data_IF_050928868942
#
_entry.id   IF_050928868942
#
_cell.length_a   1.000
_cell.length_b   1.000
_cell.length_c   1.000
_cell.angle_alpha   90.00
_cell.angle_beta   90.00
_cell.angle_gamma   90.00
#
_symmetry.space_group_name_H-M   'P 1'
#
loop_
_entity.id
_entity.type
_entity.pdbx_description
1 polymer ?
#
# COMPACT_ATOMS: atom_id res chain seq x y z
N UNK A 1 -2.69 18.87 8.81
CA UNK A 1 -2.13 18.49 8.16
C UNK A 1 -2.61 17.15 8.04
N UNK A 2 -3.38 16.85 7.16
CA UNK A 2 -4.87 15.58 6.63
C UNK A 2 -3.93 14.60 6.58
N UNK A 3 -4.75 13.89 5.51
CA UNK A 3 -4.35 12.04 5.40
C UNK A 3 -4.86 12.19 4.28
N UNK A 4 -4.68 13.09 3.31
CA UNK A 4 -5.60 13.48 1.68
C UNK A 4 -4.01 12.42 1.02
N UNK A 5 -2.96 12.77 1.02
CA UNK A 5 -1.71 12.43 -0.15
C UNK A 5 -1.28 11.44 0.53
N UNK A 6 -0.42 10.64 -0.77
CA UNK A 6 0.40 9.09 -0.64
C UNK A 6 1.31 9.66 0.20
N UNK A 7 2.14 10.59 0.24
CA UNK A 7 3.09 11.27 1.69
C UNK A 7 2.60 11.06 3.32
N UNK A 8 0.80 11.27 3.11
CA UNK A 8 0.61 11.07 4.66
C UNK A 8 0.44 9.26 4.70
N UNK A 9 0.42 8.74 3.59
CA UNK A 9 -0.11 6.99 4.02
C UNK A 9 1.17 6.76 4.03
N UNK A 10 2.25 7.15 3.77
CA UNK A 10 3.51 6.79 3.86
C UNK A 10 4.27 6.40 5.35
N UNK A 11 3.85 7.63 5.82
CA UNK A 11 4.09 8.26 7.02
C UNK A 11 3.29 7.03 8.07
N UNK A 12 2.37 6.95 7.53
CA UNK A 12 1.29 6.00 8.39
C UNK A 12 2.23 4.68 8.31
N UNK A 13 2.58 4.00 7.27
CA UNK A 13 2.90 2.89 6.83
C UNK A 13 4.46 2.87 7.76
N UNK A 14 5.20 3.62 7.48
CA UNK A 14 6.39 3.70 8.04
C UNK A 14 6.47 3.58 9.68
N UNK A 15 5.44 4.50 10.41
CA UNK A 15 5.22 4.75 11.71
C UNK A 15 4.80 3.00 11.89
N UNK A 16 3.86 2.18 11.00
CA UNK A 16 4.09 0.91 11.83
C UNK A 16 5.42 -0.02 11.46
N UNK A 17 5.92 0.58 9.88
CA UNK A 17 7.21 -0.47 9.82
C UNK A 17 8.14 -0.36 11.65
N UNK A 18 8.11 0.73 11.91
CA UNK A 18 8.99 0.45 13.01
C UNK A 18 8.60 0.94 14.21
N UNK A 19 7.35 0.20 14.35
CA UNK A 19 6.80 -0.18 16.10
C UNK A 19 6.21 -1.75 15.71
N UNK A 20 6.84 -2.36 14.78
CA UNK A 20 6.06 -3.80 14.48
C UNK A 20 4.94 -4.14 14.52
N UNK A 21 4.33 -3.18 14.22
CA UNK A 21 2.66 -3.21 14.76
C UNK A 21 1.80 -3.49 15.64
N UNK A 22 3.12 -2.58 16.77
CA UNK A 22 2.49 -2.83 18.51
C UNK A 22 1.96 -1.56 18.50
N UNK A 23 1.45 -1.32 17.83
CA UNK A 23 -0.15 0.01 17.86
C UNK A 23 -1.21 0.49 17.63
N UNK A 24 -2.24 0.42 18.12
CA UNK A 24 -3.23 0.66 17.71
C UNK A 24 -3.79 1.98 17.09
N UNK A 25 -4.22 2.15 15.61
CA UNK A 25 -4.65 2.93 15.11
C UNK A 25 -6.00 3.08 15.12
N UNK A 26 -7.25 4.83 15.79
CA UNK A 26 -8.00 4.56 15.67
C UNK A 26 -8.70 6.06 14.98
N UNK A 27 -8.39 5.90 13.49
CA UNK A 27 -8.88 6.44 12.37
C UNK A 27 -9.98 7.20 12.27
N UNK A 28 -10.71 8.24 12.12
CA UNK A 28 -11.88 8.66 11.52
C UNK A 28 -12.22 7.92 10.37
N UNK A 29 -13.94 7.71 10.36
CA UNK A 29 -14.17 7.01 8.97
C UNK A 29 -13.94 8.39 8.10
N UNK A 30 -14.57 9.27 8.12
CA UNK A 30 -14.72 10.03 7.15
C UNK A 30 -14.35 11.44 7.31
N UNK A 31 -13.63 12.57 6.48
CA UNK A 31 -13.97 13.61 6.78
C UNK A 31 -15.41 14.58 7.31
N UNK A 32 -14.80 15.82 8.11
CA UNK A 32 -16.31 16.59 8.13
C UNK A 32 -16.57 17.49 7.85
N UNK A 33 -15.57 17.90 6.86
CA UNK A 33 -15.74 18.65 5.22
C UNK A 33 -15.02 18.05 3.99
N UNK A 34 -15.15 18.50 2.70
CA UNK A 34 -14.97 17.31 1.97
C UNK A 34 -13.57 18.44 1.81
N UNK A 35 -12.53 17.24 1.81
CA UNK A 35 -11.03 17.37 1.75
C UNK A 35 -10.87 17.39 0.44
N UNK A 36 -11.21 16.65 -0.82
CA UNK A 36 -10.75 17.33 -1.95
C UNK A 36 -11.27 18.53 -2.37
N UNK A 37 -12.19 19.27 -2.05
CA UNK A 37 -12.89 20.59 -2.32
C UNK A 37 -12.45 22.06 -1.93
N UNK A 38 -11.91 21.36 -0.58
CA UNK A 38 -11.54 22.67 0.62
C UNK A 38 -10.35 22.28 1.03
N UNK A 39 -8.96 22.96 0.56
CA UNK A 39 -7.84 23.25 0.85
C UNK A 39 -8.26 23.50 2.35
N UNK A 40 -9.11 23.44 3.09
CA UNK A 40 -9.06 24.03 4.34
C UNK A 40 -10.03 22.50 5.74
N UNK A 41 -10.14 21.72 4.79
CA UNK A 41 -10.52 20.36 5.48
C UNK A 41 -9.68 19.60 6.77
N UNK A 42 -10.20 19.03 7.46
CA UNK A 42 -9.20 18.46 8.55
C UNK A 42 -8.65 17.42 8.34
N UNK A 43 -9.02 16.83 7.58
CA UNK A 43 -8.26 16.01 6.06
C UNK A 43 -8.09 14.63 7.07
N UNK A 44 -8.49 14.24 8.19
CA UNK A 44 -8.19 13.03 8.92
C UNK A 44 -8.74 12.29 8.45
N UNK A 45 -9.72 11.82 8.31
CA UNK A 45 -10.57 11.06 7.81
C UNK A 45 -10.01 10.01 6.81
N UNK A 46 -10.12 8.82 6.89
CA UNK A 46 -10.06 7.52 5.72
C UNK A 46 -10.71 7.75 4.16
N UNK A 47 -12.03 8.68 4.63
CA UNK A 47 -13.23 8.49 3.34
C UNK A 47 -13.21 9.83 3.03
N UNK A 48 -13.38 10.90 1.85
CA UNK A 48 -13.46 12.12 2.20
C UNK A 48 -14.97 11.89 2.75
N UNK A 49 -15.70 13.31 2.67
CA UNK A 49 -16.84 13.81 2.75
C UNK A 49 -18.39 13.02 1.70
N UNK A 50 -17.53 13.47 0.74
CA UNK A 50 -18.02 12.14 -0.18
C UNK A 50 -18.32 10.95 -0.32
N UNK A 51 -17.43 10.58 0.60
CA UNK A 51 -17.44 8.79 0.47
C UNK A 51 -16.43 8.24 -0.50
N UNK A 52 -15.40 9.24 -0.50
CA UNK A 52 -14.03 8.57 -1.71
C UNK A 52 -13.18 7.97 -0.46
N UNK A 53 -12.89 6.69 -1.22
CA UNK A 53 -11.21 6.10 -0.21
C UNK A 53 -9.75 7.12 -0.61
N UNK A 54 -9.97 7.64 0.44
CA UNK A 54 -8.16 8.09 0.41
C UNK A 54 -7.27 7.14 0.30
N UNK A 55 -6.04 7.57 -0.18
CA UNK A 55 -4.44 6.70 0.17
C UNK A 55 -4.37 6.09 1.53
N UNK A 56 -4.50 7.05 2.58
CA UNK A 56 -4.51 6.18 4.19
C UNK A 56 -5.88 5.13 3.86
N UNK A 57 -7.05 5.09 3.39
CA UNK A 57 -7.58 3.82 3.30
C UNK A 57 -6.99 2.56 3.06
N UNK A 58 -6.42 2.88 1.44
CA UNK A 58 -5.92 1.77 1.00
C UNK A 58 -4.83 1.04 1.85
N UNK A 59 -4.03 1.72 2.34
CA UNK A 59 -2.70 1.58 3.42
C UNK A 59 -3.55 0.64 4.14
N UNK A 60 -4.38 0.85 4.99
CA UNK A 60 -5.05 -0.27 6.14
C UNK A 60 -5.39 -0.94 5.31
N UNK A 61 -5.62 -1.29 4.31
CA UNK A 61 -5.85 -2.64 3.45
C UNK A 61 -5.22 -3.15 3.02
N UNK A 62 -3.69 -2.75 3.10
CA UNK A 62 -2.53 -3.12 3.07
C UNK A 62 -2.11 -4.07 3.73
N UNK A 63 -2.13 -3.15 5.06
CA UNK A 63 -1.22 -3.21 6.52
C UNK A 63 -1.96 -4.43 6.98
N UNK A 64 -3.11 -4.34 6.32
CA UNK A 64 -4.38 -5.76 7.34
C UNK A 64 -3.99 -7.15 6.81
N UNK A 65 -3.09 -7.54 5.45
CA UNK A 65 -2.54 -8.12 5.37
C UNK A 65 -1.20 -8.66 5.23
N UNK A 66 -0.83 -8.50 6.27
CA UNK A 66 0.74 -7.73 7.32
C UNK A 66 0.13 -9.08 8.61
N UNK A 67 -0.21 -10.17 8.48
CA UNK A 67 -0.79 -10.99 9.02
C UNK A 67 0.49 -12.14 9.76
N UNK A 68 0.85 -12.85 10.56
CA UNK A 68 1.50 -13.67 10.98
C UNK A 68 2.97 -13.37 12.14
N UNK A 69 3.93 -14.08 11.70
CA UNK A 69 4.89 -14.13 12.39
C UNK A 69 5.90 -12.77 11.91
N UNK A 70 6.20 -11.99 12.26
CA UNK A 70 7.16 -11.44 11.89
C UNK A 70 8.98 -11.83 11.89
N UNK A 71 9.40 -11.35 10.94
CA UNK A 71 10.62 -12.05 10.09
C UNK A 71 11.32 -11.01 10.55
N UNK A 72 11.25 -9.38 10.18
CA UNK A 72 12.38 -8.67 10.14
C UNK A 72 11.68 -7.29 9.74
N UNK A 73 11.91 -6.24 10.47
CA UNK A 73 11.76 -5.11 10.06
C UNK A 73 12.54 -4.37 10.50
N UNK A 74 12.32 -2.58 9.82
CA UNK A 74 13.44 -1.31 9.49
C UNK A 74 12.37 -0.15 9.80
N UNK A 75 13.14 1.00 8.85
CA UNK A 75 11.94 2.06 9.64
C UNK A 75 11.50 2.51 8.17
N UNK A 76 11.94 1.39 6.98
CA UNK A 76 11.03 1.55 5.77
C UNK A 76 10.39 0.14 5.50
N UNK A 77 10.43 -0.41 5.94
CA UNK A 77 10.14 -1.92 5.90
C UNK A 77 9.46 -2.83 6.98
N UNK A 78 8.86 -3.18 6.48
CA UNK A 78 8.15 -4.48 7.45
C UNK A 78 8.01 -5.97 6.65
N UNK A 79 8.82 -7.15 7.29
CA UNK A 79 8.56 -8.78 6.49
C UNK A 79 8.05 -9.51 7.32
N UNK A 80 6.98 -9.94 6.81
CA UNK A 80 5.92 -11.27 7.90
C UNK A 80 5.53 -12.56 7.06
N UNK A 81 5.20 -13.73 7.52
CA UNK A 81 5.04 -14.93 7.42
C UNK A 81 3.90 -15.77 7.88
N UNK A 82 2.68 -15.95 7.38
CA UNK A 82 1.56 -16.70 8.03
C UNK A 82 1.78 -18.01 7.17
N UNK A 83 1.75 -19.08 7.91
CA UNK A 83 1.99 -20.46 7.31
C UNK A 83 3.21 -20.21 6.23
N UNK A 84 2.63 -20.79 4.98
CA UNK A 84 3.58 -20.53 3.64
C UNK A 84 3.62 -19.21 2.81
N UNK A 85 3.16 -18.44 3.07
CA UNK A 85 2.88 -17.19 2.53
C UNK A 85 3.86 -15.54 3.37
N UNK A 86 4.99 -15.34 2.62
CA UNK A 86 5.44 -14.05 2.84
C UNK A 86 5.09 -12.98 2.28
N UNK A 87 4.99 -12.21 3.06
CA UNK A 87 4.93 -10.72 2.68
C UNK A 87 5.66 -9.72 3.02
N UNK A 88 6.20 -9.03 2.54
CA UNK A 88 7.11 -7.56 2.56
C UNK A 88 6.85 -6.63 1.89
N UNK A 89 6.22 -5.58 2.62
CA UNK A 89 5.81 -4.18 2.67
C UNK A 89 7.21 -3.02 3.09
N UNK A 90 7.48 -2.41 1.81
CA UNK A 90 8.33 -1.36 1.51
C UNK A 90 7.35 0.33 1.88
N UNK A 91 7.78 1.19 2.56
CA UNK A 91 7.54 2.61 2.34
C UNK A 91 8.49 3.31 1.79
N UNK A 92 8.29 4.14 1.03
CA UNK A 92 9.61 5.77 1.07
C UNK A 92 8.88 7.01 1.33
N UNK A 93 9.02 7.32 2.02
CA UNK A 93 8.84 9.10 2.17
C UNK A 93 9.55 9.61 1.19
N UNK A 94 8.75 10.91 0.73
CA UNK A 94 9.62 12.19 0.00
C UNK A 94 10.69 13.03 0.74
N UNK A 95 10.72 12.78 2.01
CA UNK A 95 12.22 13.02 2.28
C UNK A 95 13.47 12.37 1.42
N UNK A 96 13.36 11.20 0.95
CA UNK A 96 14.10 11.01 0.06
C UNK A 96 13.77 11.17 -1.47
N UNK A 97 13.98 11.93 -2.22
CA UNK A 97 13.53 12.88 -3.35
C UNK A 97 14.20 11.39 -4.70
N UNK A 98 14.69 10.35 -4.36
CA UNK A 98 15.46 9.64 -4.94
C UNK A 98 14.70 8.38 -4.86
N UNK A 99 14.06 7.49 -6.56
CA UNK A 99 14.08 6.19 -6.37
C UNK A 99 15.24 4.96 -5.93
N UNK A 100 14.36 4.16 -5.01
CA UNK A 100 15.33 3.29 -4.45
C UNK A 100 14.43 1.89 -4.82
N UNK A 101 16.14 0.98 -5.21
CA UNK A 101 15.89 -0.31 -5.72
C UNK A 101 15.62 -0.74 -4.23
N UNK A 102 14.80 -1.68 -4.65
CA UNK A 102 14.81 -3.00 -3.31
C UNK A 102 14.47 -3.80 -3.33
N UNK A 103 14.74 -5.21 -3.15
CA UNK A 103 14.76 -6.52 -2.95
C UNK A 103 14.11 -7.89 -2.03
N UNK A 104 13.93 -8.38 -2.14
CA UNK A 104 13.54 -9.16 -1.02
C UNK A 104 13.81 -10.59 -1.67
N UNK A 105 15.03 -11.52 -0.23
CA UNK A 105 15.41 -12.73 -1.24
C UNK A 105 14.97 -13.85 0.35
N UNK A 106 14.25 -14.37 -0.27
CA UNK A 106 13.54 -15.79 0.48
C UNK A 106 14.26 -16.68 0.00
N UNK A 107 15.20 -17.55 1.42
CA UNK A 107 15.38 -18.65 1.19
C UNK A 107 14.76 -20.30 1.86
N UNK A 108 15.32 -21.19 1.59
CA UNK A 108 14.40 -22.38 2.65
C UNK A 108 13.38 -22.34 1.69
N UNK A 109 12.99 -22.23 0.59
CA UNK A 109 11.52 -22.42 -0.10
C UNK A 109 11.46 -23.85 -0.46
N UNK A 110 10.40 -24.48 -0.14
CA UNK A 110 10.09 -25.90 -0.74
C UNK A 110 10.01 -25.82 -2.42
N UNK A 111 10.68 -26.68 -2.88
CA UNK A 111 9.97 -26.74 -4.58
C UNK A 111 8.54 -27.12 -4.77
N UNK A 112 7.89 -25.92 -5.47
CA UNK A 112 6.50 -25.88 -6.09
C UNK A 112 6.03 -24.57 -7.08
N UNK A 113 5.29 -24.11 -7.10
CA UNK A 113 4.91 -23.04 -7.83
C UNK A 113 4.43 -22.51 -7.20
N UNK A 114 4.61 -21.32 -7.16
CA UNK A 114 4.52 -20.00 -6.02
C UNK A 114 3.62 -18.69 -7.17
N UNK A 115 2.95 -17.87 -6.27
CA UNK A 115 1.95 -16.29 -6.96
C UNK A 115 3.12 -15.51 -6.40
N UNK A 116 3.45 -15.34 -6.83
CA UNK A 116 4.00 -13.55 -6.64
C UNK A 116 3.10 -12.68 -7.13
N UNK A 117 2.05 -11.70 -6.03
CA UNK A 117 1.36 -10.86 -5.49
C UNK A 117 2.19 -9.28 -5.16
N UNK A 118 2.21 -7.82 -6.29
CA UNK A 118 2.98 -6.69 -6.01
C UNK A 118 1.70 -6.18 -5.67
N UNK A 119 1.58 -4.85 -4.88
CA UNK A 119 0.45 -3.67 -4.96
C UNK A 119 1.36 -2.88 -4.65
N UNK A 120 0.93 -1.65 -5.34
CA UNK A 120 1.39 -0.19 -5.17
C UNK A 120 0.44 0.67 -5.21
N UNK A 121 0.96 1.70 -3.83
CA UNK A 121 0.11 2.55 -4.10
C UNK A 121 1.02 3.93 -3.65
N UNK A 122 0.65 4.95 -4.65
CA UNK A 122 1.62 5.92 -4.41
C UNK A 122 0.84 7.31 -5.70
N UNK A 123 1.55 8.15 -6.01
CA UNK A 123 1.48 9.54 -6.40
C UNK A 123 0.93 9.11 -7.99
N UNK A 124 1.35 8.19 -8.86
CA UNK A 124 0.53 7.84 -10.10
C UNK A 124 -0.20 6.31 -9.92
N UNK A 125 0.13 5.94 -8.51
CA UNK A 125 -1.86 4.72 -8.90
C UNK A 125 -2.22 4.82 -6.98
N UNK A 126 -3.60 4.62 -6.85
CA UNK A 126 -4.37 4.39 -5.60
C UNK A 126 -4.75 6.02 -5.11
N UNK A 127 -4.06 6.79 -5.42
CA UNK A 127 -4.12 7.93 -4.93
C UNK A 127 -5.46 9.05 -5.67
N UNK A 128 -6.75 9.01 -4.20
CA UNK A 128 -7.69 9.77 -4.99
C UNK A 128 -7.06 11.36 -5.23
N UNK A 129 -7.03 12.11 -4.25
CA UNK A 129 -6.46 13.50 -4.30
C UNK A 129 -5.76 13.82 -5.55
N UNK A 130 -4.95 12.68 -6.03
CA UNK A 130 -4.03 13.37 -7.29
C UNK A 130 -4.93 12.97 -8.76
N UNK A 131 -5.43 12.12 -8.46
CA UNK A 131 -6.47 12.12 -9.26
C UNK A 131 -8.18 12.62 -9.91
N UNK A 132 -8.00 13.28 -9.06
CA UNK A 132 -8.93 14.57 -8.84
C UNK A 132 -8.46 15.68 -9.45
N UNK A 133 -7.17 16.26 -9.21
CA UNK A 133 -6.24 16.99 -9.64
C UNK A 133 -6.02 17.32 -10.77
N UNK A 134 -5.61 15.44 -11.28
CA UNK A 134 -5.93 15.70 -12.92
C UNK A 134 -7.18 15.72 -13.44
N UNK A 135 -8.18 15.65 -12.80
CA UNK A 135 -9.31 15.61 -13.32
C UNK A 135 -9.69 17.42 -13.59
N UNK A 136 -8.48 18.00 -13.50
CA UNK A 136 -8.67 20.02 -13.07
C UNK A 136 -10.26 20.34 -12.05
N UNK A 137 -9.79 19.50 -11.00
CA UNK A 137 -10.10 19.84 -9.27
C UNK A 137 -11.47 20.39 -9.58
N UNK A 138 -12.62 19.93 -9.94
CA UNK A 138 -14.45 20.26 -10.39
C UNK A 138 -15.02 20.77 -8.97
N UNK A 139 -15.20 21.71 -8.90
CA UNK A 139 -15.80 22.34 -7.78
C UNK A 139 -17.73 21.19 -7.78
N UNK A 140 -17.62 20.50 -8.23
CA UNK A 140 -18.55 19.24 -8.30
C UNK A 140 -18.42 18.09 -9.05
N UNK A 141 -18.59 17.14 -8.13
CA UNK A 141 -18.18 15.40 -8.93
C UNK A 141 -19.81 14.85 -9.73
N UNK A 142 -20.02 14.64 -10.65
CA UNK A 142 -21.13 13.85 -10.98
C UNK A 142 -20.94 12.51 -10.61
N UNK A 143 -22.18 11.63 -10.65
CA UNK A 143 -22.04 10.22 -10.42
C UNK A 143 -21.13 9.43 -10.75
N UNK A 144 -20.62 9.71 -12.19
CA UNK A 144 -20.01 8.78 -12.70
C UNK A 144 -18.49 9.34 -12.73
N UNK A 145 -17.99 10.44 -12.31
CA UNK A 145 -16.77 10.92 -12.10
C UNK A 145 -16.07 10.45 -10.52
N UNK A 146 -17.29 10.27 -9.35
CA UNK A 146 -16.66 9.78 -8.03
C UNK A 146 -17.00 8.15 -8.49
N UNK A 147 -17.57 7.53 -9.34
CA UNK A 147 -17.22 6.09 -9.53
C UNK A 147 -16.39 6.23 -10.34
N UNK A 148 -15.51 6.84 -11.73
CA UNK A 148 -14.17 6.46 -11.58
C UNK A 148 -13.58 6.62 -10.65
N UNK A 149 -13.03 7.62 -10.08
CA UNK A 149 -12.17 7.90 -9.24
C UNK A 149 -12.27 6.60 -8.07
N UNK A 150 -13.34 6.14 -7.33
CA UNK A 150 -13.34 4.58 -6.55
C UNK A 150 -12.63 3.67 -7.65
N UNK A 151 -12.50 3.89 -8.69
CA UNK A 151 -11.98 2.50 -9.51
C UNK A 151 -10.74 2.67 -9.22
N UNK A 152 -10.47 3.76 -10.14
CA UNK A 152 -8.87 4.61 -10.30
C UNK A 152 -7.65 4.56 -8.95
N UNK A 153 -8.79 5.19 -8.00
CA UNK A 153 -8.14 5.10 -6.66
C UNK A 153 -7.68 3.77 -5.75
N UNK A 154 -7.50 2.37 -6.67
CA UNK A 154 -7.10 1.33 -6.23
C UNK A 154 -5.62 1.31 -6.06
N UNK A 155 -4.53 0.67 -5.19
CA UNK A 155 -3.30 0.29 -5.26
C UNK A 155 -2.98 -0.70 -6.57
N UNK A 156 -1.71 -0.34 -7.74
CA UNK A 156 -1.83 -0.85 -8.81
C UNK A 156 -1.69 -2.39 -8.41
N UNK A 157 -2.87 -3.67 -8.82
CA UNK A 157 -2.00 -4.75 -8.51
C UNK A 157 -1.47 -5.42 -9.83
N UNK A 158 0.22 -6.78 -9.58
CA UNK A 158 0.22 -7.30 -10.55
C UNK A 158 0.30 -8.63 -9.77
N UNK A 159 0.26 -9.40 -10.88
CA UNK A 159 0.29 -11.03 -10.61
C UNK A 159 1.30 -11.67 -11.52
N UNK A 160 2.56 -12.60 -10.58
CA UNK A 160 2.88 -13.25 -11.77
C UNK A 160 3.08 -15.03 -10.82
N UNK A 161 3.12 -16.09 -12.04
CA UNK A 161 3.64 -17.52 -11.10
C UNK A 161 4.82 -17.76 -11.52
N UNK A 162 5.52 -18.64 -11.03
CA UNK A 162 7.27 -19.14 -10.87
C UNK A 162 7.29 -20.23 -10.31
N UNK A 163 8.14 -21.22 -10.84
CA UNK A 163 8.37 -22.71 -10.34
C UNK A 163 9.64 -22.15 -9.66
N UNK A 164 9.82 -22.47 -7.94
CA UNK A 164 10.87 -22.08 -6.99
C UNK A 164 11.46 -22.94 -6.86
N UNK A 165 12.66 -23.37 -6.28
CA UNK A 165 13.58 -23.96 -5.66
C UNK A 165 14.50 -23.61 -5.17
N UNK A 166 14.31 -23.74 -3.48
CA UNK A 166 15.07 -23.35 -1.98
C UNK A 166 15.37 -21.96 -2.04
N UNK A 167 15.73 -21.00 -3.28
CA UNK A 167 15.52 -19.38 -3.00
C UNK A 167 15.06 -19.17 -3.93
N UNK A 168 14.55 -18.09 -4.13
CA UNK A 168 13.73 -17.09 -4.94
C UNK A 168 13.99 -15.36 -4.28
N UNK A 169 14.74 -14.25 -5.45
CA UNK A 169 14.83 -12.96 -5.58
C UNK A 169 13.95 -12.61 -6.23
N UNK A 170 13.12 -11.38 -5.27
CA UNK A 170 12.56 -10.26 -6.23
C UNK A 170 13.07 -9.21 -5.83
N UNK A 171 13.38 -8.22 -6.91
CA UNK A 171 13.65 -6.87 -7.01
C UNK A 171 12.89 -5.85 -7.84
N UNK A 172 12.60 -4.77 -7.06
CA UNK A 172 11.70 -3.92 -7.89
C UNK A 172 12.38 -2.17 -7.52
N UNK A 173 11.75 -1.02 -8.22
CA UNK A 173 11.57 0.12 -7.53
C UNK A 173 10.84 0.65 -6.74
N UNK A 174 11.18 1.09 -6.11
CA UNK A 174 10.11 2.53 -4.56
C UNK A 174 10.31 3.79 -5.29
N UNK A 175 9.49 4.38 -5.33
CA UNK A 175 9.37 5.90 -5.72
C UNK A 175 9.19 6.73 -4.52
N UNK A 176 9.09 7.90 -4.68
CA UNK A 176 9.21 8.76 -3.60
C UNK A 176 7.70 8.67 -3.08
N UNK A 177 7.05 8.43 -1.59
CA UNK A 177 5.48 8.60 -1.19
C UNK A 177 5.01 7.31 -1.99
N UNK A 178 5.65 6.10 -2.69
CA UNK A 178 5.11 4.87 -2.94
C UNK A 178 5.57 3.99 -1.38
N UNK A 179 4.55 3.05 -1.31
CA UNK A 179 3.83 1.77 -0.67
C UNK A 179 3.98 0.81 -1.52
N UNK A 180 5.13 -0.36 -1.43
CA UNK A 180 4.89 -1.67 -1.99
C UNK A 180 4.84 -2.74 -1.02
N UNK A 181 3.91 -3.72 -1.29
CA UNK A 181 3.69 -4.81 -0.98
C UNK A 181 3.92 -5.79 -1.68
N UNK A 182 5.09 -6.81 -1.20
CA UNK A 182 5.13 -7.79 -2.24
C UNK A 182 5.00 -9.11 -1.13
N UNK A 183 3.54 -10.26 -2.06
CA UNK A 183 3.75 -11.20 -1.45
C UNK A 183 3.67 -12.21 -2.12
N UNK A 184 4.35 -13.27 -1.40
CA UNK A 184 5.21 -14.67 -2.18
C UNK A 184 4.01 -15.73 -1.48
N UNK A 185 3.42 -16.58 -2.02
CA UNK A 185 2.78 -17.38 -1.77
C UNK A 185 2.95 -18.60 -2.78
N UNK A 186 2.30 -20.01 -2.14
CA UNK A 186 2.16 -21.15 -2.44
C UNK A 186 1.00 -21.17 -3.64
N UNK A 187 1.30 -21.67 -5.02
CA UNK A 187 -0.33 -21.46 -5.83
C UNK A 187 -0.58 -23.66 -5.75
N UNK A 188 0.31 -24.08 -5.24
CA UNK A 188 0.52 -25.66 -5.06
C UNK A 188 1.65 -26.23 -4.68
N UNK A 189 1.57 -26.99 -3.58
CA UNK A 189 2.78 -27.94 -3.18
C UNK A 189 2.91 -28.84 -3.46
N UNK A 190 3.53 -29.53 -3.91
CA UNK A 190 3.79 -30.75 -3.98
C UNK A 190 3.98 -31.47 -2.29
N UNK A 191 2.96 -31.84 -2.10
CA UNK A 191 2.91 -32.84 -0.59
C UNK A 191 4.10 -33.78 -0.84
N UNK A 192 5.06 -33.98 -0.54
CA UNK A 192 5.50 -36.07 -0.44
C UNK A 192 5.59 -36.09 1.06
#
# INVERSE_FOLDING_TARGET
TGWDTCADACKIAGFVCRTAGRVALFPQLRDGADSLNSGSGDGTGLLTAGGLPKAVWQVFGLLHRLNGTLLAQGDTYIAVREGHTIRVLFCQTSANAVQTQVSVICTGLRRGRYRIRTFRLGPSCGCVSTLFQTMGAPERLSQDEQQYLRRMAQPRYHVQEQTISGQYQWTGLCSPDEILLVELSPAEIEMF
#
